data_IF_997697449827
#
_entry.id   IF_997697449827
#
_cell.length_a   1.000
_cell.length_b   1.000
_cell.length_c   1.000
_cell.angle_alpha   90.00
_cell.angle_beta   90.00
_cell.angle_gamma   90.00
#
_symmetry.space_group_name_H-M   'P 1'
#
loop_
_entity.id
_entity.type
_entity.pdbx_description
1 polymer ?
#
# COMPACT_ATOMS: atom_id res chain seq x y z
N UNK A 1 -1.86 -19.17 10.74
CA UNK A 1 -3.89 -18.75 10.99
C UNK A 1 -4.53 -18.91 9.77
N UNK A 2 -5.62 -20.10 9.81
CA UNK A 2 -6.15 -20.44 8.89
C UNK A 2 -7.26 -19.18 8.69
N UNK A 3 -7.44 -18.27 7.60
CA UNK A 3 -7.77 -17.45 7.32
C UNK A 3 -9.39 -17.85 6.90
N UNK A 4 -10.37 -17.47 8.02
CA UNK A 4 -11.76 -18.18 7.33
C UNK A 4 -12.00 -17.47 5.93
N UNK A 5 -12.56 -18.26 5.34
CA UNK A 5 -13.61 -17.84 4.10
C UNK A 5 -14.29 -16.36 4.42
N UNK A 6 -14.62 -15.45 3.68
CA UNK A 6 -15.41 -14.45 4.07
C UNK A 6 -14.93 -13.20 5.29
N UNK A 7 -13.39 -13.54 5.87
CA UNK A 7 -12.63 -12.99 6.48
C UNK A 7 -11.03 -12.24 5.39
N UNK A 8 -10.95 -13.01 4.68
CA UNK A 8 -9.93 -13.08 4.06
C UNK A 8 -9.13 -11.31 3.61
N UNK A 9 -10.52 -10.76 2.89
CA UNK A 9 -10.31 -9.51 2.43
C UNK A 9 -9.73 -8.41 3.35
N UNK A 10 -10.71 -8.62 4.42
CA UNK A 10 -10.72 -7.59 5.77
C UNK A 10 -9.01 -8.19 6.26
N UNK A 11 -8.66 -8.81 6.69
CA UNK A 11 -7.48 -9.48 7.55
C UNK A 11 -6.23 -9.06 6.84
N UNK A 12 -6.15 -9.23 5.60
CA UNK A 12 -5.03 -8.75 4.31
C UNK A 12 -5.18 -6.91 4.01
N UNK A 13 -6.07 -6.43 4.17
CA UNK A 13 -6.53 -4.90 4.48
C UNK A 13 -6.21 -4.52 5.66
N UNK A 14 -5.97 -5.06 6.61
CA UNK A 14 -5.53 -4.33 8.23
C UNK A 14 -4.03 -4.62 7.73
N UNK A 15 -3.42 -5.87 6.86
CA UNK A 15 -2.39 -6.05 6.96
C UNK A 15 -1.64 -5.08 6.41
N UNK A 16 -2.11 -4.73 5.49
CA UNK A 16 -1.59 -3.67 4.59
C UNK A 16 -1.76 -2.53 4.75
N UNK A 17 -2.39 -2.04 5.72
CA UNK A 17 -2.70 -0.83 6.88
C UNK A 17 -1.56 -0.17 7.86
N UNK A 18 -1.53 -1.92 8.10
CA UNK A 18 -0.05 -1.81 9.01
C UNK A 18 1.34 -1.08 8.67
N UNK A 19 1.52 -2.37 7.63
CA UNK A 19 2.62 -2.02 6.20
C UNK A 19 2.75 -0.50 5.88
N UNK A 20 1.69 0.19 5.40
CA UNK A 20 2.08 1.70 5.49
C UNK A 20 2.32 2.38 6.16
N UNK A 21 1.68 2.38 7.52
CA UNK A 21 1.57 2.70 8.54
C UNK A 21 3.38 2.66 9.06
N UNK A 22 4.14 1.23 9.39
CA UNK A 22 5.09 0.83 9.54
C UNK A 22 6.07 1.55 8.89
N UNK A 23 5.82 1.80 7.22
CA UNK A 23 6.94 2.18 6.17
C UNK A 23 6.93 3.70 6.32
N UNK A 24 5.94 4.45 6.64
CA UNK A 24 6.01 5.99 7.40
C UNK A 24 6.97 5.85 8.64
N UNK A 25 6.94 5.54 9.04
CA UNK A 25 7.46 5.16 10.81
C UNK A 25 9.07 5.18 10.34
N UNK A 26 8.98 3.86 9.54
CA UNK A 26 10.56 3.77 9.04
C UNK A 26 11.19 4.62 8.16
N UNK A 27 10.37 5.45 7.21
CA UNK A 27 11.26 6.17 5.83
C UNK A 27 11.38 7.44 7.88
N UNK A 28 10.72 8.01 8.31
CA UNK A 28 11.01 9.22 9.21
C UNK A 28 12.67 8.56 9.69
N UNK A 29 12.50 7.39 10.36
CA UNK A 29 13.41 7.12 11.43
C UNK A 29 15.11 7.06 10.42
N UNK A 30 14.60 6.70 9.04
CA UNK A 30 15.94 6.69 7.67
C UNK A 30 16.06 7.95 7.60
N UNK A 31 15.03 9.13 7.61
CA UNK A 31 15.47 10.20 7.47
C UNK A 31 16.39 11.06 8.31
N UNK A 32 16.32 10.45 9.42
CA UNK A 32 17.03 11.57 10.85
C UNK A 32 17.96 10.59 11.59
N UNK A 33 17.85 9.35 11.34
CA UNK A 33 18.97 8.70 12.72
C UNK A 33 19.85 7.44 11.96
N UNK A 34 19.12 6.50 11.21
CA UNK A 34 19.94 5.45 10.54
C UNK A 34 19.37 5.69 9.17
N UNK A 35 20.16 4.88 8.30
CA UNK A 35 19.90 4.60 6.99
C UNK A 35 19.39 2.73 6.49
N UNK A 36 17.67 3.12 7.15
CA UNK A 36 16.88 1.63 6.82
C UNK A 36 16.32 2.36 5.32
N UNK A 37 16.79 2.74 4.61
CA UNK A 37 15.98 3.01 2.73
C UNK A 37 15.59 1.73 2.61
N UNK A 38 16.41 0.73 2.52
CA UNK A 38 16.30 -0.27 1.79
C UNK A 38 14.76 -1.25 2.49
N UNK A 39 14.73 -1.12 3.85
CA UNK A 39 13.92 -1.96 4.77
C UNK A 39 12.25 -1.53 4.20
N UNK A 40 12.42 0.19 4.16
CA UNK A 40 11.24 0.76 3.78
C UNK A 40 10.73 0.57 2.17
N UNK A 41 11.32 0.16 1.59
CA UNK A 41 11.23 -0.06 -0.21
C UNK A 41 10.00 -1.25 0.09
N UNK A 42 11.01 -3.00 0.76
CA UNK A 42 10.20 -3.99 1.57
C UNK A 42 9.43 -4.04 1.85
N UNK A 43 9.20 -3.03 2.94
CA UNK A 43 7.14 -3.03 3.66
C UNK A 43 6.23 -2.42 3.00
N UNK A 44 7.14 -1.17 1.84
CA UNK A 44 5.82 -0.24 1.09
C UNK A 44 5.39 -1.52 0.11
N UNK A 45 6.54 -2.10 -0.73
CA UNK A 45 6.07 -3.40 -1.77
C UNK A 45 4.94 -4.61 -1.06
N UNK A 46 5.55 -4.99 0.34
CA UNK A 46 4.46 -5.85 1.06
C UNK A 46 3.17 -5.35 1.00
N UNK A 47 3.16 -3.90 1.55
CA UNK A 47 1.88 -2.96 2.09
C UNK A 47 1.10 -3.24 0.71
N UNK A 48 1.54 -2.89 -0.40
CA UNK A 48 1.42 -2.78 -1.68
C UNK A 48 0.07 -4.39 -2.57
N UNK A 49 1.58 -5.38 -2.03
CA UNK A 49 0.63 -6.87 -2.11
C UNK A 49 -0.20 -7.34 -1.35
N UNK A 50 -0.26 -6.55 -0.33
CA UNK A 50 -1.64 -7.35 0.78
C UNK A 50 -2.56 -6.33 0.44
N UNK A 51 -2.46 -5.34 -0.03
CA UNK A 51 -3.51 -4.14 -0.63
C UNK A 51 -4.33 -4.63 -1.58
N UNK A 52 -3.97 -5.49 -2.82
CA UNK A 52 -3.80 -6.09 -3.72
C UNK A 52 -4.69 -7.55 -3.61
N UNK A 53 -3.85 -8.14 -2.09
CA UNK A 53 -4.79 -9.18 -1.79
C UNK A 53 -6.09 -8.94 -0.98
N UNK A 54 -6.32 -8.01 -0.60
CA UNK A 54 -7.73 -7.60 0.43
C UNK A 54 -8.59 -7.02 -0.75
N UNK A 55 -8.27 -6.46 -2.18
CA UNK A 55 -8.93 -6.02 -2.90
C UNK A 55 -9.29 -7.29 -4.00
N UNK A 56 -8.86 -8.05 -4.12
CA UNK A 56 -8.97 -9.36 -4.74
C UNK A 56 -9.86 -10.36 -4.22
N UNK A 57 -9.75 -10.87 -2.62
CA UNK A 57 -10.13 -11.34 -2.32
C UNK A 57 -11.41 -10.76 -1.15
N UNK A 58 -11.57 -9.60 -1.08
CA UNK A 58 -12.90 -8.88 -0.83
C UNK A 58 -13.98 -8.90 -1.93
N UNK A 59 -13.18 -8.72 -3.35
CA UNK A 59 -13.99 -8.55 -4.23
C UNK A 59 -14.94 -10.59 -4.07
N UNK A 60 -13.97 -11.21 -4.28
CA UNK A 60 -14.73 -12.88 -4.68
C UNK A 60 -15.10 -12.88 -3.08
N UNK A 61 -15.37 -12.28 -1.74
CA UNK A 61 -15.88 -12.70 -0.84
C UNK A 61 -17.04 -12.02 -0.81
N UNK A 62 -17.58 -10.92 -1.74
CA UNK A 62 -18.36 -9.83 -1.70
C UNK A 62 -19.53 -10.38 -2.52
N UNK A 63 -18.99 -11.10 -3.94
CA UNK A 63 -19.47 -11.94 -4.88
C UNK A 63 -20.30 -13.39 -4.67
N UNK A 64 -19.43 -14.08 -3.74
CA UNK A 64 -20.09 -15.28 -2.79
C UNK A 64 -21.38 -14.87 -1.66
N UNK A 65 -21.12 -13.67 -1.07
CA UNK A 65 -21.91 -12.72 0.30
C UNK A 65 -22.21 -11.38 -0.07
N UNK A 66 -23.05 -11.32 -0.84
CA UNK A 66 -22.87 -9.47 -1.19
C UNK A 66 -23.11 -8.60 0.12
N UNK A 67 -24.22 -9.35 1.33
CA UNK A 67 -24.04 -9.40 3.00
C UNK A 67 -23.01 -8.76 3.86
N UNK A 68 -22.09 -9.46 3.05
CA UNK A 68 -21.10 -9.69 4.11
C UNK A 68 -20.16 -8.43 4.30
N UNK A 69 -20.36 -7.68 5.28
CA UNK A 69 -19.64 -6.30 5.70
C UNK A 69 -18.37 -6.00 5.42
N UNK A 70 -17.62 -7.56 6.27
CA UNK A 70 -16.42 -7.36 6.39
C UNK A 70 -15.46 -7.21 5.32
N UNK A 71 -16.17 -8.33 4.23
CA UNK A 71 -15.59 -8.57 2.46
C UNK A 71 -15.79 -7.04 2.35
N UNK A 72 -16.77 -5.91 2.18
CA UNK A 72 -16.64 -4.78 1.32
C UNK A 72 -15.72 -3.96 2.37
N UNK A 73 -16.06 -3.97 3.48
CA UNK A 73 -14.57 -3.15 4.02
C UNK A 73 -13.15 -3.49 3.29
N UNK A 74 -12.79 -4.62 3.62
CA UNK A 74 -11.63 -5.07 3.19
C UNK A 74 -11.20 -4.77 1.51
N UNK A 75 -12.21 -4.87 0.90
CA UNK A 75 -12.45 -4.58 -0.36
C UNK A 75 -12.31 -3.09 -0.79
N UNK A 76 -12.59 -2.09 -0.10
CA UNK A 76 -12.59 -0.80 -0.09
C UNK A 76 -11.52 -0.21 0.42
N UNK A 77 -11.07 -0.93 1.81
CA UNK A 77 -9.28 -0.54 2.25
C UNK A 77 -8.33 -0.85 1.10
N UNK A 78 -7.99 -2.38 0.57
CA UNK A 78 -7.53 -2.23 -0.34
C UNK A 78 -7.29 -1.67 -1.88
N UNK A 79 -8.02 -0.91 -2.12
CA UNK A 79 -8.62 -0.37 -3.34
C UNK A 79 -8.01 1.22 -2.96
N UNK A 80 -8.72 1.94 -1.94
CA UNK A 80 -7.77 2.88 -1.12
C UNK A 80 -6.34 3.25 -1.39
N UNK A 81 -6.05 2.02 -0.62
CA UNK A 81 -4.72 2.03 -0.64
C UNK A 81 -3.46 1.82 -1.99
N UNK A 82 -4.68 1.01 -2.92
CA UNK A 82 -3.84 1.00 -4.25
C UNK A 82 -3.72 2.42 -5.00
N UNK A 83 -4.73 2.88 -4.87
CA UNK A 83 -4.95 4.20 -5.38
C UNK A 83 -4.11 5.13 -4.64
N UNK A 84 -4.01 5.07 -3.34
CA UNK A 84 -3.08 6.11 -2.90
C UNK A 84 -1.24 5.68 -3.23
N UNK A 85 -1.09 4.22 -3.54
CA UNK A 85 0.25 4.30 -3.95
C UNK A 85 0.38 4.62 -5.76
N UNK A 86 -0.69 4.54 -6.46
CA UNK A 86 -0.54 4.90 -7.22
C UNK A 86 -0.74 6.31 -7.97
N UNK A 87 -0.80 7.17 -7.13
CA UNK A 87 -0.87 8.67 -6.94
C UNK A 87 0.80 8.91 -6.19
N UNK A 88 0.91 8.20 -4.82
CA UNK A 88 2.42 8.57 -4.66
C UNK A 88 3.54 8.53 -6.00
N UNK A 89 3.28 6.79 -6.50
CA UNK A 89 4.56 6.86 -7.82
C UNK A 89 3.99 7.94 -8.76
N UNK A 90 3.30 8.28 -8.96
CA UNK A 90 3.11 9.37 -9.90
C UNK A 90 3.65 10.81 -9.47
N UNK A 91 3.70 11.20 -8.40
CA UNK A 91 4.50 12.17 -7.87
C UNK A 91 5.90 12.01 -7.73
N UNK A 92 6.11 10.98 -7.84
CA UNK A 92 7.61 10.31 -7.48
C UNK A 92 8.59 10.99 -8.89
N UNK A 93 7.27 10.26 -10.00
CA UNK A 93 7.86 10.28 -11.21
C UNK A 93 7.73 12.08 -12.00
N UNK A 94 7.07 12.75 -11.53
CA UNK A 94 6.63 14.47 -11.51
C UNK A 94 8.17 14.83 -11.03
N UNK A 95 8.83 14.37 -9.77
CA UNK A 95 9.45 14.44 -9.02
C UNK A 95 10.90 14.78 -9.68
N UNK A 96 11.26 13.47 -10.49
CA UNK A 96 12.44 13.07 -10.89
C UNK A 96 12.17 13.53 -12.17
N UNK A 97 11.32 13.95 -12.96
CA UNK A 97 11.31 14.66 -13.89
C UNK A 97 11.78 16.16 -13.95
N UNK A 98 11.08 16.91 -13.02
CA UNK A 98 11.21 17.85 -12.66
C UNK A 98 12.92 18.26 -12.03
N UNK A 99 13.38 17.38 -11.51
CA UNK A 99 15.06 17.42 -10.49
C UNK A 99 15.69 17.51 -11.85
N UNK A 100 15.34 16.46 -13.21
CA UNK A 100 16.15 16.19 -14.27
C UNK A 100 16.29 17.50 -14.89
N UNK A 101 15.12 17.64 -15.67
CA UNK A 101 14.99 19.22 -16.52
C UNK A 101 15.49 20.61 -15.75
N UNK A 102 15.36 20.63 -14.27
CA UNK A 102 15.94 22.18 -13.69
C UNK A 102 17.96 21.34 -13.52
N UNK A 103 18.44 20.28 -13.34
CA UNK A 103 19.35 20.11 -13.07
C UNK A 103 20.16 20.85 -15.00
N UNK A 104 19.43 19.96 -15.82
CA UNK A 104 20.21 20.19 -17.12
C UNK A 104 19.99 21.88 -17.79
N UNK A 105 19.57 22.56 -17.10
CA UNK A 105 19.57 24.07 -17.35
C UNK A 105 20.38 24.66 -16.37
N UNK A 106 20.92 24.17 -15.82
CA UNK A 106 21.85 24.55 -14.81
C UNK A 106 23.27 24.11 -15.36
N UNK A 107 23.71 23.35 -16.43
CA UNK A 107 24.45 22.88 -17.21
C UNK A 107 25.11 24.15 -18.68
#
# INVERSE_FOLDING_TARGET
>A
MNFEFGMKGYSFGMISLICIAANILISIISSNFINLSWLSSIVGIAGLVFAILAFINGKKELEADPSNKKAKTGKTIGLVLIILNIVAFVLILIAIIVGVTLFASML
#
